data_IF_246269473190
#
_entry.id   IF_246269473190
#
_cell.length_a   1.000
_cell.length_b   1.000
_cell.length_c   1.000
_cell.angle_alpha   90.00
_cell.angle_beta   90.00
_cell.angle_gamma   90.00
#
_symmetry.space_group_name_H-M   'P 1'
#
loop_
_entity.id
_entity.type
_entity.pdbx_description
1 polymer ?
#
# COMPACT_ATOMS: atom_id res chain seq x y z
N UNK A 1 8.58 25.13 -7.99
CA UNK A 1 8.72 23.68 -7.87
C UNK A 1 8.22 23.68 -9.19
N UNK A 2 8.14 22.29 -9.94
CA UNK A 2 7.78 22.54 -11.02
C UNK A 2 6.16 21.66 -11.02
N UNK A 3 5.55 22.32 -12.29
CA UNK A 3 3.93 21.67 -12.18
C UNK A 3 4.37 20.80 -12.78
N UNK A 4 3.72 19.50 -11.52
CA UNK A 4 3.53 18.30 -11.84
C UNK A 4 2.25 17.89 -10.80
N UNK A 5 1.84 16.78 -11.33
CA UNK A 5 1.02 15.79 -9.65
C UNK A 5 2.31 14.69 -9.41
N UNK A 6 2.51 15.19 -8.40
CA UNK A 6 3.61 14.93 -7.32
C UNK A 6 2.29 13.50 -6.97
N UNK A 7 3.33 12.25 -6.29
CA UNK A 7 2.66 11.13 -6.10
C UNK A 7 3.11 11.15 -4.55
N UNK A 8 2.64 11.53 -3.26
CA UNK A 8 3.37 11.86 -2.50
C UNK A 8 3.17 10.40 -1.16
N UNK A 9 4.18 9.66 -0.87
CA UNK A 9 4.13 8.56 -0.07
C UNK A 9 3.70 9.01 1.43
N UNK A 10 3.05 8.32 2.31
CA UNK A 10 2.68 8.22 3.82
C UNK A 10 3.77 7.20 4.76
N UNK A 11 3.49 7.11 5.97
CA UNK A 11 3.62 6.52 6.89
C UNK A 11 2.95 5.10 7.24
N UNK A 12 3.28 3.70 6.79
CA UNK A 12 2.54 2.77 6.83
C UNK A 12 1.43 2.12 7.47
N UNK A 13 2.03 3.09 8.97
CA UNK A 13 1.56 3.10 10.64
C UNK A 13 1.88 4.28 11.68
N UNK A 14 2.13 4.51 12.52
CA UNK A 14 2.00 5.04 13.74
C UNK A 14 3.80 5.47 13.71
N UNK A 15 4.72 5.83 12.27
CA UNK A 15 6.06 6.03 12.68
C UNK A 15 6.56 7.47 12.07
N UNK A 16 7.30 8.16 13.06
CA UNK A 16 8.13 9.17 12.44
C UNK A 16 7.83 9.45 11.10
N UNK A 17 7.56 10.80 10.75
CA UNK A 17 8.00 10.29 9.29
C UNK A 17 9.34 10.72 8.85
N UNK A 18 10.53 11.26 9.36
CA UNK A 18 12.16 11.16 9.43
C UNK A 18 12.41 9.78 9.41
N UNK A 19 11.52 8.75 9.61
CA UNK A 19 12.13 6.98 9.98
C UNK A 19 11.87 7.03 8.50
N UNK A 20 10.87 7.16 7.66
CA UNK A 20 10.57 6.39 6.38
C UNK A 20 10.89 7.14 5.07
N UNK A 21 10.30 8.82 5.79
CA UNK A 21 10.14 9.56 4.46
C UNK A 21 11.50 10.61 3.94
N UNK A 22 12.32 10.65 2.46
CA UNK A 22 12.96 11.54 2.27
C UNK A 22 12.62 13.35 3.04
N UNK A 23 13.74 14.07 2.99
CA UNK A 23 13.61 15.41 3.55
C UNK A 23 12.81 16.06 2.70
N UNK A 24 13.14 15.69 1.49
CA UNK A 24 12.86 16.20 -0.07
C UNK A 24 11.28 16.27 -0.46
N UNK A 25 10.68 15.13 0.69
CA UNK A 25 9.07 14.72 0.46
C UNK A 25 8.53 16.40 1.32
N UNK A 26 9.01 16.49 2.10
CA UNK A 26 8.73 17.39 3.35
C UNK A 26 8.83 18.97 2.43
N UNK A 27 9.72 18.99 1.61
CA UNK A 27 9.72 20.42 0.56
C UNK A 27 8.90 20.55 -0.37
N UNK A 28 8.92 19.48 -1.36
CA UNK A 28 7.45 19.24 -2.21
C UNK A 28 5.97 19.41 -1.40
N UNK A 29 5.80 19.09 -0.55
CA UNK A 29 4.37 18.96 0.55
C UNK A 29 4.28 20.25 0.53
N UNK A 30 5.26 21.30 1.10
CA UNK A 30 4.78 22.48 1.55
C UNK A 30 4.83 23.74 0.13
N UNK A 31 5.23 23.16 -0.73
CA UNK A 31 5.21 23.83 -2.02
C UNK A 31 3.43 23.70 -2.69
N UNK A 32 2.64 22.92 -1.98
CA UNK A 32 1.41 22.13 -2.72
C UNK A 32 0.42 22.88 -1.99
N UNK A 33 -0.49 22.78 -2.77
CA UNK A 33 -1.92 23.96 -2.33
C UNK A 33 -2.72 23.12 -2.66
N UNK A 34 -2.90 22.00 -3.29
CA UNK A 34 -4.19 21.44 -4.03
C UNK A 34 -3.76 19.78 -3.99
N UNK A 35 -4.52 19.52 -3.17
CA UNK A 35 -4.48 17.80 -2.60
C UNK A 35 -5.58 16.81 -2.71
N UNK A 36 -5.32 15.58 -4.02
CA UNK A 36 -6.45 14.79 -3.93
C UNK A 36 -5.94 13.42 -3.01
N UNK A 37 -7.44 13.30 -2.03
CA UNK A 37 -6.49 12.57 -1.00
C UNK A 37 -8.09 11.62 -0.95
N UNK A 38 -7.77 10.68 -0.06
CA UNK A 38 -9.40 9.25 0.16
C UNK A 38 -9.87 10.16 1.78
N UNK A 39 -9.36 9.94 2.30
CA UNK A 39 -9.78 10.61 3.47
C UNK A 39 -9.00 11.93 4.13
N UNK A 40 -9.66 13.20 3.57
CA UNK A 40 -9.37 14.47 4.58
C UNK A 40 -8.75 14.78 5.65
N UNK A 41 -9.41 14.32 6.89
CA UNK A 41 -9.06 14.30 8.12
C UNK A 41 -8.16 13.27 8.08
N UNK A 42 -7.21 12.51 7.63
CA UNK A 42 -5.96 11.32 7.42
C UNK A 42 -5.17 12.04 7.12
N UNK A 43 -5.17 12.97 6.02
CA UNK A 43 -4.25 13.68 5.28
C UNK A 43 -3.72 14.87 5.97
N UNK A 44 -5.02 15.85 6.32
CA UNK A 44 -4.66 16.77 7.36
C UNK A 44 -3.32 16.22 8.60
N UNK A 45 -4.04 15.22 8.99
CA UNK A 45 -3.33 14.38 10.07
C UNK A 45 -1.71 14.47 10.11
N UNK A 46 -1.62 13.74 8.71
CA UNK A 46 -0.28 13.30 8.15
C UNK A 46 0.19 14.71 7.41
N UNK A 47 -0.22 15.86 6.98
CA UNK A 47 0.52 17.28 6.73
C UNK A 47 0.90 17.50 7.83
N UNK A 48 -0.11 17.84 9.24
CA UNK A 48 0.52 18.50 10.23
C UNK A 48 1.69 17.18 11.15
N UNK A 49 1.70 15.94 10.35
CA UNK A 49 2.88 15.04 10.92
C UNK A 49 4.39 15.63 10.16
N UNK A 50 4.14 15.87 8.95
CA UNK A 50 5.45 16.32 8.14
C UNK A 50 5.80 17.87 8.91
N UNK A 51 4.99 18.44 9.25
CA UNK A 51 4.89 19.97 9.39
C UNK A 51 4.13 20.85 10.10
N UNK A 52 3.85 20.87 11.37
CA UNK A 52 3.11 21.55 12.26
C UNK A 52 2.55 22.96 11.53
N UNK A 53 3.61 23.63 11.37
CA UNK A 53 3.25 24.65 10.62
C UNK A 53 2.58 25.27 9.62
N UNK A 54 2.47 23.88 8.87
CA UNK A 54 1.48 24.11 7.54
C UNK A 54 -0.23 24.97 7.74
N UNK A 55 -0.52 25.67 6.96
CA UNK A 55 -1.91 26.18 7.30
C UNK A 55 -2.66 24.80 6.28
N UNK A 56 -3.37 24.39 6.98
CA UNK A 56 -4.17 23.47 6.39
C UNK A 56 -5.52 24.12 5.80
N UNK A 57 -6.27 25.36 6.17
CA UNK A 57 -7.20 26.14 6.19
C UNK A 57 -7.07 26.78 4.71
N UNK A 58 -5.66 26.91 4.31
CA UNK A 58 -5.02 27.18 2.81
C UNK A 58 -4.83 26.51 1.99
N UNK A 59 -5.35 25.31 2.26
CA UNK A 59 -5.07 23.94 1.29
C UNK A 59 -6.67 23.76 0.59
N UNK A 60 -6.63 23.29 -0.19
CA UNK A 60 -7.65 22.52 -1.12
C UNK A 60 -7.48 21.09 -1.42
N UNK A 61 -9.17 20.37 -0.67
CA UNK A 61 -8.79 18.71 -0.91
C UNK A 61 -9.74 18.36 -2.10
N UNK A 62 -9.59 17.70 -2.87
CA UNK A 62 -10.43 16.68 -3.73
C UNK A 62 -10.63 14.98 -2.97
N UNK A 63 -11.54 14.69 -2.48
CA UNK A 63 -11.52 13.39 -2.19
C UNK A 63 -11.90 12.25 -3.41
N UNK A 64 -11.26 11.59 -3.47
CA UNK A 64 -10.94 10.37 -3.97
C UNK A 64 -11.92 9.15 -3.04
N UNK A 65 -12.34 9.07 -3.68
CA UNK A 65 -12.97 7.12 -3.42
C UNK A 65 -13.55 6.46 -4.28
N UNK A 66 -13.74 5.09 -3.85
CA UNK A 66 -14.58 4.06 -4.87
C UNK A 66 -16.28 4.13 -5.37
N UNK A 67 -16.61 5.76 -4.78
CA UNK A 67 -17.79 6.24 -5.41
C UNK A 67 -17.73 7.22 -6.01
N UNK A 68 -16.44 8.28 -6.28
CA UNK A 68 -16.41 9.24 -6.96
C UNK A 68 -16.60 8.80 -8.44
N UNK A 69 -17.05 9.61 -9.54
CA UNK A 69 -17.44 9.36 -10.71
C UNK A 69 -16.04 9.91 -11.05
N UNK A 70 -15.74 9.08 -12.91
CA UNK A 70 -14.43 9.15 -13.66
C UNK A 70 -14.35 10.57 -14.29
N UNK A 71 -15.78 11.51 -14.37
CA UNK A 71 -16.35 12.72 -14.49
C UNK A 71 -15.65 13.94 -13.47
N UNK A 72 -15.90 13.36 -12.39
CA UNK A 72 -15.55 14.24 -11.36
C UNK A 72 -14.07 13.95 -11.37
N UNK A 73 -13.38 13.14 -11.24
CA UNK A 73 -11.65 12.83 -11.29
C UNK A 73 -11.23 13.87 -12.42
N UNK A 74 -11.95 13.41 -13.18
CA UNK A 74 -11.51 14.13 -14.32
C UNK A 74 -10.90 15.68 -14.51
N UNK A 75 -12.12 16.36 -13.20
CA UNK A 75 -12.12 17.52 -13.13
C UNK A 75 -11.14 17.99 -12.04
N UNK A 76 -10.78 17.29 -11.31
CA UNK A 76 -9.73 17.54 -10.47
C UNK A 76 -8.15 17.79 -10.52
N UNK A 77 -8.38 17.89 -12.17
CA UNK A 77 -6.73 18.02 -12.54
C UNK A 77 -6.71 19.50 -13.25
N UNK A 78 -7.85 20.16 -13.60
CA UNK A 78 -7.92 21.44 -13.82
C UNK A 78 -7.24 22.52 -12.69
N UNK A 79 -6.69 22.43 -11.41
CA UNK A 79 -5.53 23.24 -11.09
C UNK A 79 -4.31 22.79 -11.68
N UNK A 80 -3.98 21.65 -11.64
CA UNK A 80 -2.91 21.01 -12.59
C UNK A 80 -2.38 21.74 -14.23
N UNK A 81 -3.69 21.46 -14.49
CA UNK A 81 -4.13 22.36 -16.10
C UNK A 81 -3.98 23.80 -16.29
N UNK A 82 -4.37 24.26 -14.93
CA UNK A 82 -3.72 25.59 -15.24
C UNK A 82 -2.56 26.47 -14.28
N UNK A 83 -1.40 25.39 -14.24
CA UNK A 83 -0.14 25.35 -13.57
C UNK A 83 0.46 25.37 -12.49
N UNK A 84 -0.94 25.19 -11.23
CA UNK A 84 -0.42 24.63 -9.99
C UNK A 84 0.19 23.17 -9.77
N UNK A 85 0.73 22.97 -8.89
CA UNK A 85 1.00 21.81 -8.37
C UNK A 85 0.29 20.96 -7.82
N UNK A 86 0.29 19.42 -8.22
CA UNK A 86 -0.66 18.98 -7.22
C UNK A 86 -0.25 17.56 -6.23
N UNK A 87 -0.34 17.08 -5.19
CA UNK A 87 -0.44 16.25 -4.49
C UNK A 87 -1.24 15.11 -4.51
N UNK A 88 -1.10 13.43 -4.90
CA UNK A 88 -2.15 12.34 -4.17
C UNK A 88 -1.53 12.36 -3.14
N UNK A 89 -2.90 11.76 -2.06
CA UNK A 89 -2.12 11.58 -0.68
C UNK A 89 -2.70 9.97 -0.71
N UNK A 90 -2.54 8.83 0.01
CA UNK A 90 -3.49 7.62 0.53
C UNK A 90 -3.30 7.02 1.61
N UNK A 91 -3.98 6.56 1.70
CA UNK A 91 -4.21 6.07 3.33
C UNK A 91 -3.23 5.48 4.31
N UNK A 92 -2.05 4.88 3.23
CA UNK A 92 -0.96 3.91 3.80
C UNK A 92 0.21 3.69 2.60
N UNK A 93 1.19 4.45 2.70
CA UNK A 93 2.16 3.96 1.76
C UNK A 93 2.55 4.67 0.21
N UNK A 94 2.79 3.91 -0.54
CA UNK A 94 2.99 4.35 -1.85
C UNK A 94 1.63 4.69 -2.89
N UNK A 95 1.24 6.42 -3.16
CA UNK A 95 -0.52 6.61 -3.60
C UNK A 95 -0.16 5.35 -5.02
N UNK A 96 -1.55 5.18 -5.49
CA UNK A 96 -1.53 4.34 -6.94
C UNK A 96 -1.12 3.32 -7.17
N UNK A 97 -0.97 2.69 -5.64
CA UNK A 97 -0.76 1.39 -5.71
C UNK A 97 -1.91 1.21 -4.23
N UNK A 98 -2.65 -0.13 -5.13
CA UNK A 98 -3.96 -1.17 -4.69
C UNK A 98 -4.66 0.25 -3.49
N UNK A 99 -5.00 1.48 -4.60
CA UNK A 99 -5.83 2.70 -4.26
C UNK A 99 -6.19 3.66 -5.03
N UNK A 100 -7.02 4.24 -5.59
CA UNK A 100 -7.80 4.47 -6.02
C UNK A 100 -7.38 6.02 -7.01
N UNK A 101 -5.67 6.66 -6.54
CA UNK A 101 -5.10 7.26 -7.32
C UNK A 101 -4.83 6.95 -8.46
N UNK A 102 -4.19 5.49 -8.68
CA UNK A 102 -4.80 5.15 -9.80
C UNK A 102 -5.48 5.57 -11.11
N UNK A 103 -6.27 5.66 -10.91
CA UNK A 103 -7.35 6.73 -11.87
C UNK A 103 -7.01 8.06 -12.28
N UNK A 104 -6.64 8.71 -11.24
CA UNK A 104 -5.89 10.24 -11.23
C UNK A 104 -5.11 10.04 -12.48
N UNK A 105 -4.19 8.74 -12.30
CA UNK A 105 -2.75 9.30 -12.84
C UNK A 105 -2.68 8.46 -14.31
N UNK A 106 -4.00 7.29 -14.71
CA UNK A 106 -4.23 7.47 -15.68
C UNK A 106 -4.93 8.53 -16.70
N UNK A 107 -5.59 9.25 -15.67
CA UNK A 107 -6.16 10.71 -16.47
C UNK A 107 -4.91 11.43 -16.80
N UNK A 108 -4.03 11.66 -15.62
CA UNK A 108 -2.64 12.82 -16.30
C UNK A 108 -1.96 12.42 -17.46
N UNK A 109 -1.67 11.69 -17.29
CA UNK A 109 -0.79 10.20 -18.55
C UNK A 109 -1.43 10.81 -19.81
N UNK A 110 -3.09 10.42 -19.70
CA UNK A 110 -3.60 10.53 -21.17
C UNK A 110 -3.54 12.41 -21.81
N UNK A 111 -3.49 13.05 -20.96
CA UNK A 111 -3.43 14.50 -21.05
C UNK A 111 -2.01 15.10 -21.10
N UNK A 112 -0.97 14.06 -21.24
CA UNK A 112 0.35 14.29 -21.28
C UNK A 112 0.87 15.47 -20.10
N UNK A 113 0.14 15.29 -18.67
CA UNK A 113 0.25 16.29 -17.42
C UNK A 113 1.37 15.17 -16.91
N UNK A 114 2.62 16.19 -16.47
CA UNK A 114 3.81 15.32 -15.75
C UNK A 114 3.14 14.90 -14.29
N UNK A 115 3.83 13.42 -13.91
CA UNK A 115 3.67 12.87 -13.07
C UNK A 115 4.85 12.20 -12.04
N UNK A 116 4.74 12.62 -10.97
CA UNK A 116 6.27 12.50 -10.12
C UNK A 116 6.06 12.24 -8.83
N UNK A 117 6.07 10.33 -9.10
CA UNK A 117 5.94 9.36 -8.01
C UNK A 117 7.39 9.86 -6.81
N UNK A 118 7.22 10.44 -5.73
CA UNK A 118 8.15 10.56 -4.84
C UNK A 118 8.56 9.35 -3.99
N UNK A 119 9.74 8.92 -3.28
CA UNK A 119 10.21 7.96 -2.57
C UNK A 119 9.27 8.09 -1.20
N UNK A 120 9.49 6.46 -0.55
CA UNK A 120 8.34 6.48 0.17
C UNK A 120 8.28 4.86 0.52
N UNK A 121 7.86 4.55 1.83
CA UNK A 121 7.33 3.22 2.27
C UNK A 121 6.67 2.53 1.20
N UNK A 122 6.83 1.26 1.17
CA UNK A 122 5.77 0.29 0.48
C UNK A 122 6.08 -1.24 1.16
N UNK A 123 4.67 -1.37 1.54
CA UNK A 123 4.90 -2.56 2.52
C UNK A 123 5.05 -3.84 1.40
N UNK A 124 4.57 -3.79 -0.05
CA UNK A 124 4.82 -4.82 -0.60
C UNK A 124 6.19 -5.21 -0.95
N UNK A 125 7.39 -4.05 -1.27
CA UNK A 125 8.35 -4.17 -1.56
C UNK A 125 9.48 -4.63 -0.08
N UNK A 126 9.21 -3.94 1.02
CA UNK A 126 9.77 -4.29 2.38
C UNK A 126 9.43 -5.64 2.49
N UNK A 127 8.10 -6.12 2.33
CA UNK A 127 7.90 -7.73 2.72
C UNK A 127 8.70 -8.37 1.97
N UNK A 128 9.04 -8.06 0.77
CA UNK A 128 9.62 -9.14 0.06
C UNK A 128 11.44 -9.19 0.16
N UNK A 129 11.54 -7.88 0.61
CA UNK A 129 13.10 -7.49 1.08
C UNK A 129 13.68 -7.99 2.51
N UNK A 130 12.17 -8.40 3.28
CA UNK A 130 12.34 -9.00 4.45
C UNK A 130 12.09 -10.39 4.80
N UNK A 131 11.16 -11.38 3.51
CA UNK A 131 11.44 -12.22 3.13
C UNK A 131 12.09 -13.43 3.15
N UNK A 132 13.18 -13.12 2.52
CA UNK A 132 14.22 -14.23 1.82
C UNK A 132 13.93 -14.80 0.91
N UNK A 133 12.48 -14.11 0.16
CA UNK A 133 11.96 -14.93 -1.18
C UNK A 133 12.54 -14.45 -2.33
N UNK A 134 12.13 -15.16 -3.24
CA UNK A 134 12.61 -14.59 -4.85
C UNK A 134 11.91 -13.05 -5.45
N UNK A 135 12.96 -12.24 -5.07
CA UNK A 135 13.01 -10.73 -5.77
C UNK A 135 12.36 -10.03 -6.63
N UNK A 136 12.91 -11.00 -7.50
CA UNK A 136 13.39 -10.72 -9.28
C UNK A 136 12.00 -11.19 -10.00
N UNK A 137 10.73 -12.24 -9.60
CA UNK A 137 9.88 -13.01 -9.40
C UNK A 137 8.61 -13.02 -8.51
N UNK A 138 7.64 -11.97 -8.53
CA UNK A 138 7.16 -11.64 -7.56
C UNK A 138 5.57 -10.95 -7.77
N UNK A 139 4.24 -11.27 -7.64
CA UNK A 139 3.12 -11.62 -8.12
C UNK A 139 2.52 -10.55 -6.73
N UNK A 140 1.88 -9.60 -6.81
CA UNK A 140 0.83 -8.97 -5.52
C UNK A 140 -0.61 -9.01 -6.15
N UNK A 141 -1.42 -9.51 -5.16
CA UNK A 141 -3.11 -9.90 -5.81
C UNK A 141 -4.07 -9.20 -4.90
N UNK A 142 -3.55 -8.38 -4.00
CA UNK A 142 -4.35 -7.84 -3.11
C UNK A 142 -5.15 -8.52 -2.54
N UNK A 143 -6.29 -8.19 -1.88
CA UNK A 143 -7.06 -8.84 -1.31
C UNK A 143 -7.81 -10.44 -1.82
N UNK A 144 -7.47 -11.58 -1.12
CA UNK A 144 -8.12 -13.24 -1.60
C UNK A 144 -9.87 -13.02 -1.69
N UNK A 145 -10.28 -14.11 -2.29
CA UNK A 145 -11.87 -13.92 -1.96
C UNK A 145 -12.19 -13.73 -0.88
N UNK A 146 -13.43 -13.40 -0.42
CA UNK A 146 -14.01 -13.97 1.02
C UNK A 146 -14.59 -15.00 1.49
N UNK A 147 -15.02 -15.62 0.05
CA UNK A 147 -15.85 -16.66 0.27
C UNK A 147 -15.11 -18.18 0.73
N UNK A 148 -14.82 -19.07 1.67
CA UNK A 148 -14.01 -19.69 2.29
C UNK A 148 -13.45 -20.19 0.75
N UNK A 149 -14.13 -21.26 -0.11
CA UNK A 149 -14.29 -22.17 -1.12
C UNK A 149 -13.30 -21.40 -1.77
N UNK A 150 -13.83 -19.84 -2.40
CA UNK A 150 -13.12 -19.72 -3.20
C UNK A 150 -11.46 -19.01 -3.09
N UNK A 151 -11.89 -18.74 -1.72
CA UNK A 151 -10.33 -18.40 -1.12
C UNK A 151 -9.46 -19.79 -1.23
N UNK A 152 -9.78 -20.66 -0.83
CA UNK A 152 -9.09 -22.07 -0.63
C UNK A 152 -8.30 -22.16 -2.35
N UNK A 153 -9.69 -22.13 -3.73
CA UNK A 153 -9.28 -22.74 -4.47
C UNK A 153 -8.08 -21.39 -5.36
N UNK A 154 -8.20 -20.16 -4.67
CA UNK A 154 -6.91 -19.48 -4.85
C UNK A 154 -5.62 -19.61 -4.56
N UNK A 155 -5.52 -19.73 -3.28
CA UNK A 155 -4.68 -19.97 -2.55
C UNK A 155 -3.09 -21.28 -2.95
N UNK A 156 -4.20 -22.58 -3.52
CA UNK A 156 -4.03 -23.45 -4.14
C UNK A 156 -3.14 -23.31 -5.38
N UNK A 157 -4.09 -22.27 -6.44
CA UNK A 157 -3.59 -21.68 -7.28
C UNK A 157 -2.90 -20.91 -7.27
N UNK A 158 -2.19 -20.15 -6.05
CA UNK A 158 -0.99 -19.27 -6.11
C UNK A 158 0.35 -20.41 -5.31
N UNK A 159 0.02 -21.03 -4.84
CA UNK A 159 1.03 -21.53 -4.28
C UNK A 159 0.99 -23.18 -5.72
N UNK A 160 0.51 -23.18 -6.96
CA UNK A 160 1.06 -23.89 -7.83
C UNK A 160 1.78 -22.85 -8.68
N UNK A 161 1.63 -21.54 -8.82
CA UNK A 161 2.73 -20.75 -9.18
C UNK A 161 3.65 -20.81 -8.58
N UNK A 162 4.07 -20.64 -7.12
CA UNK A 162 5.04 -20.71 -6.37
C UNK A 162 6.43 -21.67 -6.91
N UNK A 163 5.18 -23.23 -7.23
CA UNK A 163 6.25 -24.38 -7.54
C UNK A 163 6.46 -24.25 -9.33
N UNK A 164 5.70 -23.93 -9.77
CA UNK A 164 5.79 -24.12 -11.56
C UNK A 164 6.10 -23.03 -11.89
N UNK A 165 6.30 -21.50 -11.65
CA UNK A 165 6.86 -20.18 -12.06
C UNK A 165 8.07 -19.61 -11.24
N UNK A 166 8.32 -20.56 -10.24
CA UNK A 166 9.69 -19.68 -9.23
C UNK A 166 9.11 -18.43 -8.78
N UNK A 167 7.38 -18.15 -8.45
CA UNK A 167 7.27 -16.62 -8.19
C UNK A 167 6.41 -16.34 -7.34
N UNK A 168 7.42 -15.66 -6.35
CA UNK A 168 6.67 -15.14 -5.06
C UNK A 168 5.37 -14.62 -5.10
N UNK A 169 4.51 -14.88 -4.08
CA UNK A 169 2.65 -14.49 -4.54
C UNK A 169 2.55 -13.86 -3.27
N UNK A 170 2.54 -12.51 -3.21
CA UNK A 170 2.13 -11.94 -2.15
C UNK A 170 0.46 -11.95 -2.31
N UNK A 171 -0.46 -11.08 -0.76
CA UNK A 171 -1.98 -10.72 -0.71
C UNK A 171 -1.56 -10.18 0.79
N UNK A 172 -3.02 -9.28 0.51
CA UNK A 172 -3.19 -9.09 2.01
C UNK A 172 -4.37 -9.18 2.17
N UNK A 173 -5.00 -8.64 3.79
CA UNK A 173 -6.08 -9.50 3.97
C UNK A 173 -6.23 -7.66 4.98
N UNK A 174 -7.75 -7.81 5.71
CA UNK A 174 -8.45 -6.77 6.40
C UNK A 174 -7.82 -7.18 7.61
N UNK A 175 -7.08 -6.02 8.20
CA UNK A 175 -6.79 -6.59 9.84
C UNK A 175 -7.54 -7.64 11.11
N UNK A 176 -9.06 -7.52 10.77
CA UNK A 176 -9.69 -8.30 11.44
C UNK A 176 -9.64 -9.79 10.92
N UNK A 177 -9.40 -9.86 10.20
CA UNK A 177 -9.18 -11.54 8.95
C UNK A 177 -8.06 -11.98 9.17
N UNK A 178 -7.38 -11.62 9.51
CA UNK A 178 -5.28 -11.67 9.66
C UNK A 178 -5.45 -13.37 10.18
N UNK A 179 -5.93 -13.34 11.23
CA UNK A 179 -5.91 -14.73 11.88
C UNK A 179 -6.67 -15.39 11.14
N UNK A 180 -7.94 -15.55 10.50
CA UNK A 180 -8.87 -16.45 9.54
C UNK A 180 -7.56 -16.78 8.21
N UNK A 181 -7.28 -15.79 7.85
CA UNK A 181 -6.22 -15.99 6.78
C UNK A 181 -5.16 -17.18 6.79
N UNK A 182 -4.50 -16.56 7.64
CA UNK A 182 -3.89 -17.72 8.19
C UNK A 182 -3.79 -19.28 8.55
N UNK A 183 -4.94 -19.23 9.61
CA UNK A 183 -5.64 -20.55 9.09
C UNK A 183 -5.80 -21.28 7.85
N UNK A 184 -6.61 -20.59 7.07
CA UNK A 184 -7.07 -21.05 5.86
C UNK A 184 -5.90 -21.38 5.19
N UNK A 185 -4.18 -20.84 5.04
CA UNK A 185 -3.13 -21.06 4.34
C UNK A 185 -2.81 -22.70 5.13
N UNK A 186 -2.83 -22.39 6.79
CA UNK A 186 -2.22 -23.73 6.97
C UNK A 186 -3.10 -24.63 6.51
N UNK A 187 -4.23 -24.52 6.38
CA UNK A 187 -4.99 -25.70 6.19
C UNK A 187 -4.92 -26.15 4.67
N UNK A 188 -4.98 -25.37 3.20
CA UNK A 188 -4.98 -25.73 2.07
C UNK A 188 -3.59 -25.73 1.55
N UNK A 189 -2.71 -25.15 1.84
CA UNK A 189 -0.84 -25.18 1.57
C UNK A 189 -0.66 -26.35 1.94
N UNK A 190 0.87 -26.89 1.11
CA UNK A 190 1.65 -28.02 1.18
C UNK A 190 2.15 -27.94 2.37
N UNK A 191 2.60 -28.89 3.35
CA UNK A 191 3.67 -28.68 4.92
C UNK A 191 5.34 -27.72 4.58
N UNK A 192 5.51 -28.17 3.62
CA UNK A 192 6.86 -27.67 2.70
C UNK A 192 6.93 -26.26 2.25
N UNK A 193 5.43 -25.27 1.56
CA UNK A 193 5.24 -24.19 1.59
C UNK A 193 5.83 -23.17 2.35
N UNK A 194 6.83 -22.17 2.18
CA UNK A 194 7.34 -21.26 3.32
C UNK A 194 5.89 -20.51 3.08
N UNK A 195 5.77 -19.86 4.31
CA UNK A 195 4.86 -18.50 4.64
C UNK A 195 5.44 -17.32 5.19
N UNK A 196 5.99 -16.32 4.63
CA UNK A 196 6.60 -15.08 5.30
C UNK A 196 5.23 -14.38 5.91
N UNK A 197 5.14 -13.82 6.95
CA UNK A 197 4.03 -12.83 7.58
C UNK A 197 5.01 -11.32 7.76
N UNK A 198 4.45 -10.98 7.24
CA UNK A 198 5.01 -9.41 7.40
C UNK A 198 3.93 -8.38 8.36
N UNK A 199 4.26 -8.25 9.11
CA UNK A 199 2.93 -7.46 10.24
C UNK A 199 3.48 -6.23 10.71
N UNK A 200 2.66 -5.28 10.94
CA UNK A 200 3.11 -3.96 11.73
C UNK A 200 4.50 -2.92 10.82
N UNK A 201 4.76 -3.16 9.56
CA UNK A 201 6.28 -3.07 9.01
C UNK A 201 6.41 -1.41 9.44
N UNK A 202 7.78 -1.20 9.37
CA UNK A 202 8.13 0.08 9.55
C UNK A 202 7.75 0.41 11.35
N UNK A 203 6.47 -0.05 11.85
CA UNK A 203 6.36 0.88 13.22
C UNK A 203 7.29 -0.49 14.57
N UNK A 204 6.66 0.33 15.27
CA UNK A 204 7.53 -0.52 16.67
C UNK A 204 7.43 -2.26 16.62
N UNK A 205 6.07 -2.40 16.61
CA UNK A 205 5.46 -3.52 16.64
C UNK A 205 5.94 -4.68 15.03
N UNK A 206 7.29 -4.08 14.94
CA UNK A 206 7.55 -4.96 13.21
C UNK A 206 7.78 -6.08 13.44
N UNK A 207 6.85 -7.07 12.66
CA UNK A 207 6.80 -8.27 12.97
C UNK A 207 7.27 -9.10 11.20
N UNK A 208 8.44 -9.85 11.24
CA UNK A 208 8.63 -9.97 9.57
C UNK A 208 8.86 -11.15 10.21
N UNK A 209 8.59 -12.67 9.84
CA UNK A 209 9.03 -13.90 10.02
C UNK A 209 8.87 -15.09 8.88
N UNK A 210 9.83 -15.59 8.35
CA UNK A 210 9.01 -16.66 7.41
C UNK A 210 9.43 -18.28 8.09
N UNK A 211 8.71 -19.10 7.84
CA UNK A 211 8.55 -20.79 8.65
C UNK A 211 7.70 -21.42 6.89
N UNK A 212 8.17 -22.81 6.82
CA UNK A 212 7.46 -23.69 6.50
C UNK A 212 5.73 -23.96 7.13
N UNK A 213 4.95 -23.62 6.54
CA UNK A 213 3.52 -24.82 6.70
C UNK A 213 3.38 -25.00 8.00
N UNK A 214 4.03 -26.77 8.07
CA UNK A 214 4.15 -27.27 8.78
C UNK A 214 5.00 -26.50 10.41
N UNK A 215 6.02 -25.95 10.20
CA UNK A 215 6.74 -24.71 11.60
C UNK A 215 5.59 -24.17 12.20
N UNK A 216 4.64 -23.18 11.36
CA UNK A 216 3.76 -22.49 11.81
C UNK A 216 3.01 -23.17 12.77
N UNK A 217 2.24 -24.31 12.43
CA UNK A 217 1.26 -25.06 13.18
C UNK A 217 1.44 -24.61 14.70
N UNK A 218 0.30 -24.26 15.31
CA UNK A 218 0.67 -24.11 16.58
C UNK A 218 1.77 -22.99 16.77
N UNK A 219 2.34 -22.74 16.14
CA UNK A 219 3.15 -21.05 16.75
C UNK A 219 2.93 -19.92 15.91
N UNK A 220 1.71 -19.49 15.43
CA UNK A 220 1.33 -18.48 14.99
C UNK A 220 1.19 -17.54 15.73
N UNK A 221 1.23 -15.97 15.83
CA UNK A 221 1.44 -14.80 16.65
C UNK A 221 -0.12 -14.23 16.41
N UNK A 222 -1.00 -13.89 17.34
CA UNK A 222 -1.84 -13.14 17.26
C UNK A 222 -1.97 -11.79 15.94
N UNK A 223 -2.74 -12.04 14.90
CA UNK A 223 -2.52 -10.34 13.86
C UNK A 223 -4.07 -9.54 14.06
N UNK A 224 -4.69 -9.83 15.09
CA UNK A 224 -6.03 -8.99 15.31
C UNK A 224 -5.57 -7.97 15.10
N UNK A 225 -6.23 -7.13 14.62
CA UNK A 225 -5.97 -5.52 13.97
C UNK A 225 -4.70 -5.03 13.79
N UNK A 226 -4.01 -5.43 13.49
CA UNK A 226 -2.13 -5.58 12.88
C UNK A 226 -2.29 -5.74 11.42
N UNK A 227 -1.99 -4.19 10.27
CA UNK A 227 -1.80 -4.02 9.16
C UNK A 227 -0.90 -5.68 8.54
N UNK A 228 -0.72 -6.11 7.76
CA UNK A 228 -0.28 -7.37 7.62
C UNK A 228 -0.37 -8.12 6.30
N UNK A 229 1.07 -8.02 5.45
CA UNK A 229 1.33 -8.84 4.32
C UNK A 229 1.78 -10.17 4.24
N UNK A 230 1.04 -11.07 3.65
CA UNK A 230 1.51 -12.38 3.58
C UNK A 230 2.06 -13.08 2.45
N UNK A 231 3.33 -13.75 2.19
CA UNK A 231 3.98 -13.89 1.12
C UNK A 231 4.07 -15.67 1.46
N UNK A 232 3.91 -16.25 -0.11
CA UNK A 232 4.24 -17.80 -0.42
C UNK A 232 5.43 -17.76 -1.13
N UNK A 233 6.03 -19.02 -0.54
CA UNK A 233 7.40 -19.12 -1.70
C UNK A 233 7.58 -21.05 -1.38
N UNK A 234 8.50 -21.40 -1.86
CA UNK A 234 9.07 -22.50 -1.44
C UNK A 234 10.41 -22.71 -0.97
#
# INVERSE_FOLDING_TARGET
>A
METALYLLPVTLGDTPVETVLPSYNKEVILGIRHFIVEDVRSARRFLKKVDREIDIDSLTFYTLNKHTSPEDISGYLKPLEAGNPMGVISEAGCPAVADPGADVVAIAQRRNLKVVPLVGPSSIILSVMGSGFNGQSFAFHGYLPIEPGERAKKLKALEQRVYNEHQTQLFIETPYRNNKMIEDILHNCRPQTKLCIAADITCEGEYIKTKTVKEWKGKVPDLSKIPCIFLLYK
#
